data_IF_034029287678
#
_entry.id   IF_034029287678
#
_cell.length_a   1.000
_cell.length_b   1.000
_cell.length_c   1.000
_cell.angle_alpha   90.00
_cell.angle_beta   90.00
_cell.angle_gamma   90.00
#
_symmetry.space_group_name_H-M   'P 1'
#
loop_
_entity.id
_entity.type
_entity.pdbx_description
1 polymer ?
#
# COMPACT_ATOMS: atom_id res chain seq x y z
N UNK A 1 19.24 20.50 12.26
CA UNK A 1 18.53 19.17 12.22
C UNK A 1 17.15 19.14 12.89
N UNK A 2 15.95 19.84 12.63
CA UNK A 2 14.94 20.36 12.87
C UNK A 2 13.96 18.45 13.41
N UNK A 3 14.04 18.38 14.50
CA UNK A 3 13.26 16.67 14.71
C UNK A 3 11.83 17.08 14.07
N UNK A 4 11.34 15.98 13.74
CA UNK A 4 9.76 15.92 13.52
C UNK A 4 9.11 16.68 14.66
N UNK A 5 8.70 17.76 14.23
CA UNK A 5 7.72 18.49 15.02
C UNK A 5 6.58 17.87 15.03
N UNK A 6 6.48 17.36 16.50
CA UNK A 6 5.41 16.71 16.77
C UNK A 6 4.04 17.72 16.72
N UNK A 7 3.63 18.22 15.52
CA UNK A 7 2.32 18.84 15.48
C UNK A 7 0.81 18.03 15.97
N UNK A 8 0.75 18.38 16.90
CA UNK A 8 -0.59 17.75 16.86
C UNK A 8 -1.33 18.62 15.72
N UNK A 9 -2.61 17.07 15.55
CA UNK A 9 -3.23 16.99 13.85
C UNK A 9 -4.18 18.97 14.29
N UNK A 10 -4.54 19.38 15.42
CA UNK A 10 -5.44 20.61 15.59
C UNK A 10 -4.21 21.41 15.48
N UNK A 11 -3.31 21.20 15.95
CA UNK A 11 -1.63 22.55 15.47
C UNK A 11 -1.80 22.64 14.22
N UNK A 12 -1.50 21.05 13.56
CA UNK A 12 -1.58 21.30 11.85
C UNK A 12 -2.72 21.76 11.22
N UNK A 13 -3.92 22.12 11.79
CA UNK A 13 -5.05 22.47 10.90
C UNK A 13 -5.35 24.13 11.18
N UNK A 14 -4.49 24.45 13.07
CA UNK A 14 -4.79 26.10 13.20
C UNK A 14 -3.55 26.52 12.29
N UNK A 15 -2.45 25.82 11.80
CA UNK A 15 -1.18 26.65 11.20
C UNK A 15 -1.71 26.60 9.68
N UNK A 16 -2.30 25.69 9.18
CA UNK A 16 -3.11 25.66 8.09
C UNK A 16 -3.89 26.91 7.80
N UNK A 17 -4.82 26.73 8.59
CA UNK A 17 -5.93 27.90 8.34
C UNK A 17 -4.87 29.35 8.76
N UNK A 18 -3.99 29.67 9.56
CA UNK A 18 -3.65 31.10 9.77
C UNK A 18 -2.45 31.01 8.45
N UNK A 19 -2.01 29.91 7.79
CA UNK A 19 -1.14 30.24 6.74
C UNK A 19 -1.84 31.04 5.10
N UNK A 20 -3.51 29.90 5.08
CA UNK A 20 -3.72 30.12 4.07
C UNK A 20 -4.79 31.43 4.44
N UNK A 21 -4.74 32.13 5.59
CA UNK A 21 -5.29 33.58 5.91
C UNK A 21 -6.83 33.02 5.47
N UNK A 22 -7.59 32.25 5.73
CA UNK A 22 -9.11 31.10 6.13
C UNK A 22 -9.78 31.17 4.53
N UNK A 23 -9.05 31.09 3.30
CA UNK A 23 -8.83 30.54 2.40
C UNK A 23 -8.75 28.98 2.46
N UNK A 24 -10.23 28.24 2.85
CA UNK A 24 -10.33 27.41 3.20
C UNK A 24 -10.20 26.42 1.83
N UNK A 25 -10.68 26.59 0.34
CA UNK A 25 -10.37 26.07 -0.73
C UNK A 25 -9.33 25.78 -1.03
N UNK A 26 -8.03 26.64 -1.01
CA UNK A 26 -7.02 26.73 -0.86
C UNK A 26 -6.18 25.52 0.19
N UNK A 27 -6.19 25.79 1.03
CA UNK A 27 -5.65 24.68 2.24
C UNK A 27 -6.43 23.29 1.85
N UNK A 28 -7.63 22.92 1.46
CA UNK A 28 -8.05 21.41 1.02
C UNK A 28 -7.56 21.11 0.09
N UNK A 29 -7.32 22.20 -1.37
CA UNK A 29 -6.87 21.74 -2.27
C UNK A 29 -5.47 21.32 -2.21
N UNK A 30 -4.50 21.53 -1.31
CA UNK A 30 -2.99 21.03 -0.72
C UNK A 30 -3.45 19.69 -0.28
N UNK A 31 -4.08 19.35 0.49
CA UNK A 31 -4.55 18.14 1.83
C UNK A 31 -4.91 17.15 0.38
N UNK A 32 -5.74 17.30 -0.37
CA UNK A 32 -6.39 16.54 -1.68
C UNK A 32 -5.01 16.14 -2.39
N UNK A 33 -4.21 17.17 -2.79
CA UNK A 33 -3.12 16.75 -3.50
C UNK A 33 -1.71 15.94 -2.61
N UNK A 34 -2.22 16.04 -0.97
CA UNK A 34 -1.42 14.91 -0.52
C UNK A 34 -2.15 13.53 -0.72
N UNK A 35 -3.26 13.34 -0.52
CA UNK A 35 -4.00 12.65 -0.35
C UNK A 35 -4.01 11.55 -1.69
N UNK A 36 -3.82 12.26 -2.89
CA UNK A 36 -3.83 12.14 -4.26
C UNK A 36 -2.41 10.98 -4.57
N UNK A 37 -1.21 11.70 -3.76
CA UNK A 37 -0.17 11.57 -3.80
C UNK A 37 0.10 10.05 -3.36
N UNK A 38 -0.77 10.00 -2.00
CA UNK A 38 -0.55 8.56 -1.39
C UNK A 38 -1.17 7.57 -2.18
N UNK A 39 -2.61 7.57 -2.96
CA UNK A 39 -3.19 7.03 -4.07
C UNK A 39 -2.51 6.39 -4.78
N UNK A 40 -1.66 7.51 -5.76
CA UNK A 40 -0.74 6.86 -6.80
C UNK A 40 0.53 6.04 -6.39
N UNK A 41 0.58 6.11 -5.23
CA UNK A 41 2.09 5.39 -4.61
C UNK A 41 1.41 4.68 -3.97
N UNK A 42 -0.12 3.97 -3.68
CA UNK A 42 -0.22 2.68 -2.89
C UNK A 42 -0.97 2.14 -4.10
N UNK A 43 -1.17 2.56 -5.77
CA UNK A 43 -1.52 1.82 -6.81
C UNK A 43 -0.03 0.90 -7.42
N UNK A 44 0.83 1.72 -6.64
CA UNK A 44 2.19 1.13 -7.70
C UNK A 44 2.79 0.25 -6.76
N UNK A 45 2.34 -0.03 -5.49
CA UNK A 45 2.49 -1.00 -4.63
C UNK A 45 1.77 -2.25 -5.00
N UNK A 46 0.32 -1.93 -5.24
CA UNK A 46 -0.57 -3.69 -5.93
C UNK A 46 -0.40 -3.82 -7.27
N UNK A 47 0.77 -2.82 -8.05
CA UNK A 47 1.26 -3.12 -9.21
C UNK A 47 2.39 -4.30 -9.04
N UNK A 48 3.20 -4.24 -7.88
CA UNK A 48 3.86 -5.35 -7.83
C UNK A 48 3.50 -6.73 -7.52
N UNK A 49 2.33 -6.81 -6.53
CA UNK A 49 1.34 -7.90 -6.70
C UNK A 49 0.61 -8.60 -7.87
N UNK A 50 0.19 -7.29 -8.88
CA UNK A 50 -0.38 -8.02 -9.83
C UNK A 50 0.96 -9.15 -11.00
N UNK A 51 2.50 -8.27 -10.91
CA UNK A 51 3.37 -8.84 -11.59
C UNK A 51 4.06 -9.80 -10.69
N UNK A 52 3.89 -10.09 -9.24
CA UNK A 52 4.26 -11.25 -8.43
C UNK A 52 3.42 -12.74 -9.12
N UNK A 53 2.13 -12.30 -9.16
CA UNK A 53 1.14 -13.14 -9.28
C UNK A 53 1.03 -13.57 -10.90
N UNK A 54 0.94 -12.63 -11.96
CA UNK A 54 1.67 -13.21 -13.26
C UNK A 54 2.99 -13.78 -13.51
N UNK A 55 3.71 -13.48 -12.72
CA UNK A 55 4.98 -14.29 -12.89
C UNK A 55 4.98 -15.44 -12.46
N UNK A 56 4.08 -15.95 -11.07
CA UNK A 56 3.65 -17.24 -11.02
C UNK A 56 3.17 -18.12 -11.50
N UNK A 57 1.84 -17.30 -12.42
CA UNK A 57 1.24 -17.82 -13.45
C UNK A 57 1.91 -18.73 -14.27
N UNK A 58 2.73 -17.91 -15.44
CA UNK A 58 3.96 -18.23 -16.30
C UNK A 58 4.87 -19.24 -15.87
N UNK A 59 5.39 -19.26 -14.28
CA UNK A 59 6.25 -20.37 -13.75
C UNK A 59 5.32 -21.70 -13.06
N UNK A 60 4.28 -21.55 -12.88
CA UNK A 60 3.65 -22.55 -12.00
C UNK A 60 3.62 -24.07 -11.84
N UNK A 61 4.07 -24.11 -13.62
CA UNK A 61 4.58 -25.54 -13.60
C UNK A 61 5.55 -25.75 -13.29
N UNK A 62 6.44 -25.28 -13.45
CA UNK A 62 8.41 -24.84 -12.96
C UNK A 62 8.23 -24.90 -11.46
N UNK A 63 7.09 -24.66 -10.79
CA UNK A 63 6.69 -24.65 -9.55
C UNK A 63 6.69 -25.68 -8.89
N UNK A 64 5.27 -26.12 -9.42
CA UNK A 64 4.62 -27.30 -8.90
C UNK A 64 5.78 -28.81 -9.06
N UNK A 65 6.65 -28.70 -10.22
CA UNK A 65 7.51 -29.73 -10.14
C UNK A 65 9.01 -29.40 -9.85
N UNK A 66 9.32 -28.78 -8.60
CA UNK A 66 9.93 -28.37 -7.77
C UNK A 66 10.03 -28.35 -6.27
N UNK A 67 11.06 -28.78 -5.56
CA UNK A 67 11.09 -28.92 -4.16
C UNK A 67 9.52 -28.26 -3.37
N UNK A 68 9.18 -29.08 -2.20
CA UNK A 68 7.84 -29.13 -1.50
C UNK A 68 8.33 -27.94 -0.80
N UNK A 69 9.91 -27.24 -0.09
CA UNK A 69 10.57 -26.75 0.86
C UNK A 69 9.80 -24.89 -0.07
N UNK A 70 10.38 -24.95 -1.38
CA UNK A 70 9.97 -24.20 -2.35
C UNK A 70 8.87 -23.88 -2.85
N UNK A 71 7.64 -24.42 -3.02
CA UNK A 71 6.83 -24.53 -3.05
C UNK A 71 5.61 -23.86 -1.80
N UNK A 72 5.85 -24.28 -0.62
CA UNK A 72 5.06 -23.75 0.48
C UNK A 72 5.96 -22.00 0.67
N UNK A 73 7.31 -21.74 0.52
CA UNK A 73 7.76 -20.54 0.85
C UNK A 73 7.23 -19.81 -0.72
N UNK A 74 6.75 -19.91 -1.68
CA UNK A 74 6.43 -19.56 -2.77
C UNK A 74 4.59 -19.03 -2.76
N UNK A 75 3.88 -19.98 -1.81
CA UNK A 75 2.53 -19.88 -1.50
C UNK A 75 2.52 -19.18 -0.11
N UNK A 76 3.31 -19.02 0.99
CA UNK A 76 3.75 -18.32 1.69
C UNK A 76 4.21 -16.97 1.49
N UNK A 77 4.66 -16.18 0.50
CA UNK A 77 5.33 -15.16 -0.17
C UNK A 77 3.83 -14.65 -0.50
N UNK A 78 3.20 -15.38 -1.41
CA UNK A 78 1.92 -14.90 -2.70
C UNK A 78 0.82 -14.40 -1.38
N UNK A 79 0.62 -15.28 -0.27
CA UNK A 79 -0.77 -15.17 0.73
C UNK A 79 -0.13 -13.81 1.53
N UNK A 80 0.84 -13.63 1.53
CA UNK A 80 1.56 -11.96 2.37
C UNK A 80 1.57 -10.68 1.45
N UNK A 81 1.69 -11.13 0.26
CA UNK A 81 1.47 -9.96 -0.75
C UNK A 81 0.54 -9.61 -0.35
N UNK A 82 -0.70 -10.63 -1.56
CA UNK A 82 -2.12 -10.18 -1.35
C UNK A 82 -2.74 -9.84 -0.24
N UNK A 83 -2.29 -10.18 0.96
CA UNK A 83 -3.05 -9.97 2.43
C UNK A 83 -2.74 -8.41 2.66
N UNK A 84 -1.38 -8.19 2.23
CA UNK A 84 -0.88 -6.98 2.43
C UNK A 84 -1.39 -6.10 1.77
N UNK A 85 -1.38 -6.36 0.14
CA UNK A 85 -2.10 -5.72 -0.86
C UNK A 85 -3.64 -5.27 -0.40
N UNK A 86 -4.70 -6.71 -0.43
CA UNK A 86 -5.88 -5.90 0.48
C UNK A 86 -6.20 -5.12 1.65
N UNK A 87 -5.02 -5.34 2.38
CA UNK A 87 -5.15 -4.42 3.20
C UNK A 87 -4.90 -2.58 3.17
N UNK A 88 -4.26 -2.53 2.05
CA UNK A 88 -3.86 -1.18 1.22
C UNK A 88 -5.38 -0.94 0.65
N UNK A 89 -6.00 -2.15 -0.11
CA UNK A 89 -6.99 -1.50 -0.98
C UNK A 89 -8.60 -1.01 0.10
N UNK A 90 -8.58 -2.10 0.75
CA UNK A 90 -9.74 -1.78 1.66
C UNK A 90 -9.15 -0.31 2.52
N UNK A 91 -7.97 -0.01 2.65
CA UNK A 91 -7.93 0.87 3.93
C UNK A 91 -7.18 2.00 2.84
N UNK A 92 -6.90 2.40 2.21
CA UNK A 92 -6.16 3.80 1.90
C UNK A 92 -7.11 3.91 0.40
N UNK A 93 -7.25 2.82 -0.85
CA UNK A 93 -8.23 3.20 -1.87
C UNK A 93 -9.88 3.34 -1.44
N UNK A 94 -10.11 3.14 -0.38
CA UNK A 94 -11.67 3.17 -0.29
C UNK A 94 -11.96 5.01 -0.20
N UNK A 95 -12.40 5.59 -1.18
CA UNK A 95 -12.98 6.72 -1.51
C UNK A 95 -14.05 6.89 -0.44
N UNK A 96 -13.75 7.54 0.52
CA UNK A 96 -15.12 8.56 1.42
C UNK A 96 -14.72 10.18 0.75
N UNK A 97 -15.87 9.66 -0.29
CA UNK A 97 -16.39 11.73 -0.44
C UNK A 97 -16.23 12.64 0.08
N UNK A 98 -15.12 13.02 0.20
CA UNK A 98 -14.78 14.16 0.75
C UNK A 98 -16.29 15.42 0.86
N UNK A 99 -16.87 15.54 -0.69
CA UNK A 99 -18.24 16.15 -0.99
C UNK A 99 -19.21 16.08 -0.07
N UNK A 100 -19.42 14.95 0.26
CA UNK A 100 -20.53 14.42 1.75
C UNK A 100 -20.32 15.20 2.85
N UNK A 101 -19.41 15.33 3.44
CA UNK A 101 -18.74 15.73 4.69
C UNK A 101 -18.75 17.26 4.62
N UNK A 102 -18.53 17.88 3.70
CA UNK A 102 -18.85 19.78 2.81
C UNK A 102 -20.51 20.21 3.53
N UNK A 103 -21.06 19.96 4.45
CA UNK A 103 -22.27 19.84 3.94
C UNK A 103 -23.11 21.15 5.08
N UNK A 104 -22.39 21.22 6.42
CA UNK A 104 -22.64 21.57 7.68
C UNK A 104 -22.02 22.05 8.65
N UNK A 105 -20.23 21.87 8.57
CA UNK A 105 -19.52 22.26 9.93
C UNK A 105 -18.07 23.32 9.47
N UNK A 106 -17.81 23.92 10.33
CA UNK A 106 -16.78 24.80 10.74
C UNK A 106 -15.28 24.31 10.20
N UNK A 107 -14.64 25.30 9.40
CA UNK A 107 -13.35 24.98 8.44
C UNK A 107 -12.44 24.39 8.98
N UNK A 108 -12.23 23.93 10.44
CA UNK A 108 -11.31 23.75 11.03
C UNK A 108 -11.75 22.26 12.06
N UNK A 109 -12.83 21.66 12.04
CA UNK A 109 -13.41 20.53 12.37
C UNK A 109 -13.06 19.74 11.07
N UNK A 110 -13.18 20.39 9.91
CA UNK A 110 -13.30 19.87 8.79
C UNK A 110 -11.89 19.43 8.18
N UNK A 111 -10.88 20.35 8.54
CA UNK A 111 -9.30 19.97 8.75
C UNK A 111 -8.60 19.12 9.77
N UNK A 112 -9.20 18.94 10.41
CA UNK A 112 -8.69 17.96 11.51
C UNK A 112 -9.22 16.59 11.19
N UNK A 113 -10.30 16.28 10.52
CA UNK A 113 -11.19 15.03 10.12
C UNK A 113 -10.17 14.53 8.63
N UNK A 114 -9.50 15.47 7.56
CA UNK A 114 -9.22 15.20 6.49
C UNK A 114 -7.84 15.01 6.94
N UNK A 115 -6.78 15.91 7.69
CA UNK A 115 -5.55 15.42 8.23
C UNK A 115 -5.59 14.08 9.09
N UNK A 116 -6.57 13.80 10.28
CA UNK A 116 -6.60 12.38 10.18
C UNK A 116 -7.07 11.06 9.48
N UNK A 117 -7.66 11.25 8.48
CA UNK A 117 -8.31 10.30 7.70
C UNK A 117 -6.65 10.41 6.55
N UNK A 118 -5.79 11.43 6.15
CA UNK A 118 -4.22 11.33 5.89
C UNK A 118 -3.61 10.57 6.69
N UNK A 119 -3.81 10.63 7.58
CA UNK A 119 -2.72 10.04 8.89
C UNK A 119 -2.96 8.56 9.26
N UNK A 120 -4.24 8.09 9.10
CA UNK A 120 -4.54 7.10 9.17
C UNK A 120 -4.33 6.18 7.76
N UNK A 121 -4.32 6.79 6.46
CA UNK A 121 -4.30 6.16 5.23
C UNK A 121 -2.68 5.82 4.89
N UNK A 122 -1.87 6.84 5.81
CA UNK A 122 -0.52 7.00 5.98
C UNK A 122 0.10 5.66 6.14
N UNK A 123 -0.58 5.42 7.72
CA UNK A 123 -0.16 4.55 8.03
C UNK A 123 -0.41 3.27 7.95
N UNK A 124 -1.34 2.99 7.19
CA UNK A 124 -1.62 2.04 6.54
C UNK A 124 -1.06 1.57 5.48
N UNK A 125 -0.73 2.35 4.45
CA UNK A 125 -0.30 2.39 3.51
C UNK A 125 1.75 2.02 3.77
N UNK A 126 2.09 2.60 5.10
CA UNK A 126 2.86 1.99 5.49
C UNK A 126 3.51 0.85 5.44
N UNK A 127 2.43 0.31 6.73
CA UNK A 127 2.61 -0.91 7.00
C UNK A 127 2.19 -2.23 5.77
N UNK A 128 0.99 -1.53 4.91
CA UNK A 128 0.98 -3.11 3.47
C UNK A 128 2.28 -2.76 3.18
N UNK A 129 3.05 -1.80 2.25
CA UNK A 129 3.88 -1.77 1.83
C UNK A 129 5.15 -2.68 2.44
N UNK A 130 5.46 -2.52 3.91
CA UNK A 130 6.57 -2.89 4.52
C UNK A 130 6.10 -4.67 4.36
N UNK A 131 4.58 -4.96 4.50
CA UNK A 131 4.26 -6.57 3.69
C UNK A 131 4.71 -7.33 2.81
N UNK A 132 4.07 -6.28 1.89
CA UNK A 132 4.52 -6.36 0.79
C UNK A 132 6.02 -6.46 0.12
N UNK A 133 7.00 -5.56 0.56
CA UNK A 133 8.53 -5.94 0.80
C UNK A 133 8.97 -6.96 1.02
N UNK A 134 8.44 -7.54 2.37
CA UNK A 134 8.81 -8.68 3.13
C UNK A 134 8.51 -10.23 2.61
N UNK A 135 6.82 -10.18 1.85
CA UNK A 135 6.52 -11.25 0.57
C UNK A 135 6.93 -10.97 -0.50
N UNK A 136 7.33 -10.45 -1.04
CA UNK A 136 8.26 -9.87 -1.83
C UNK A 136 9.55 -10.67 -2.12
N UNK A 137 10.17 -10.45 -1.17
CA UNK A 137 11.53 -11.04 -0.32
C UNK A 137 11.42 -12.63 -0.29
N UNK A 138 10.16 -13.65 0.44
CA UNK A 138 10.14 -14.37 0.70
C UNK A 138 9.99 -15.10 -0.83
N UNK A 139 9.13 -14.66 -1.49
CA UNK A 139 9.13 -15.26 -2.70
C UNK A 139 10.32 -15.37 -3.57
N UNK A 140 11.18 -13.84 -3.64
CA UNK A 140 12.52 -14.12 -4.01
C UNK A 140 13.10 -15.18 -4.03
N UNK A 141 13.22 -15.43 -2.42
CA UNK A 141 14.72 -16.69 -2.05
C UNK A 141 13.73 -17.69 -2.59
N UNK A 142 12.07 -18.07 -2.32
CA UNK A 142 11.73 -19.35 -3.01
C UNK A 142 12.20 -19.44 -4.67
N UNK A 143 12.16 -18.52 -5.20
CA UNK A 143 12.59 -18.37 -6.80
C UNK A 143 13.89 -19.12 -6.96
N UNK A 144 14.59 -18.58 -5.86
CA UNK A 144 16.32 -18.77 -5.99
C UNK A 144 16.76 -20.52 -5.24
N UNK A 145 16.06 -20.56 -4.16
CA UNK A 145 15.79 -21.85 -3.91
C UNK A 145 15.27 -23.38 -5.23
N UNK A 146 14.23 -22.81 -5.90
CA UNK A 146 14.29 -23.49 -7.07
C UNK A 146 14.86 -23.53 -8.44
N UNK A 147 15.61 -22.73 -8.27
CA UNK A 147 16.56 -22.38 -9.46
C UNK A 147 18.23 -23.57 -9.30
N UNK A 148 18.42 -23.32 -7.49
CA UNK A 148 19.22 -24.34 -7.30
C UNK A 148 18.81 -25.56 -7.15
N UNK A 149 17.57 -25.91 -7.00
CA UNK A 149 17.78 -27.27 -6.93
C UNK A 149 16.25 -27.80 -8.35
N UNK A 150 17.47 -27.47 -9.69
CA UNK A 150 16.11 -28.56 -10.48
C UNK A 150 16.14 -29.70 -10.53
N UNK A 151 15.01 -30.00 -9.90
CA UNK A 151 14.45 -31.37 -10.34
C UNK A 151 13.67 -31.77 -11.64
N UNK A 152 14.48 -32.88 -12.16
CA UNK A 152 14.10 -32.80 -13.59
C UNK A 152 12.05 -32.86 -14.08
N UNK A 153 11.73 -32.38 -14.40
CA UNK A 153 10.25 -32.35 -15.02
C UNK A 153 10.06 -32.99 -15.81
N UNK A 154 9.17 -34.41 -15.18
CA UNK A 154 9.25 -35.44 -16.07
C UNK A 154 8.38 -35.08 -16.74
N UNK A 155 7.72 -34.02 -17.90
CA UNK A 155 6.56 -33.72 -18.28
C UNK A 155 6.55 -34.92 -19.53
N UNK A 156 5.05 -35.71 -19.79
CA UNK A 156 4.98 -36.61 -20.64
C UNK A 156 4.88 -35.56 -21.86
N UNK A 157 5.94 -35.74 -22.62
CA UNK A 157 5.70 -34.87 -24.36
C UNK A 157 4.25 -35.73 -24.63
N UNK A 158 3.31 -34.60 -25.07
CA UNK A 158 2.08 -34.65 -25.60
C UNK A 158 2.57 -34.26 -27.34
#
# INVERSE_FOLDING_TARGET
>A
MSGPIKCTIEQEAAGLKQFFKGDGPAALALVERQLNAIHMRAQVVIGFAAVAVTTTGFSGRLIAGTSVVAQISIIAGLVIILSSCLSIFLRVLRVEWVVSRYLHHDLETTLVRVLTSRNNKTRAYRIGSAGVFIGLTVYAFAIAIMLLNPEPITVPVR
#
